data_IF_921440470123
#
_entry.id   IF_921440470123
#
_cell.length_a   1.000
_cell.length_b   1.000
_cell.length_c   1.000
_cell.angle_alpha   90.00
_cell.angle_beta   90.00
_cell.angle_gamma   90.00
#
_symmetry.space_group_name_H-M   'P 1'
#
loop_
_entity.id
_entity.type
_entity.pdbx_description
1 polymer ?
#
# COMPACT_ATOMS: atom_id res chain seq x y z
N UNK A 1 -42.51 59.57 -99.84
CA UNK A 1 -43.15 58.32 -99.34
C UNK A 1 -44.36 58.41 -98.62
N UNK A 2 -45.66 58.11 -98.97
CA UNK A 2 -46.98 57.83 -98.03
C UNK A 2 -46.71 57.82 -97.03
N UNK A 3 -47.17 58.65 -95.73
CA UNK A 3 -47.35 57.61 -94.48
C UNK A 3 -47.97 56.79 -94.25
N UNK A 4 -47.67 55.41 -94.00
CA UNK A 4 -48.42 54.69 -93.52
C UNK A 4 -49.20 54.44 -92.21
N UNK A 5 -50.27 53.83 -92.10
CA UNK A 5 -50.84 53.62 -90.68
C UNK A 5 -50.06 52.29 -89.75
N UNK A 6 -49.63 52.67 -88.55
CA UNK A 6 -49.07 51.45 -87.87
C UNK A 6 -49.75 50.23 -88.01
N UNK A 7 -50.95 50.06 -87.77
CA UNK A 7 -51.86 48.98 -88.46
C UNK A 7 -51.60 48.28 -89.88
N UNK A 8 -50.95 49.33 -91.00
CA UNK A 8 -50.81 48.53 -92.36
C UNK A 8 -49.11 48.13 -92.53
N UNK A 9 -48.90 48.32 -91.14
CA UNK A 9 -47.03 47.73 -91.23
C UNK A 9 -47.06 45.66 -91.01
N UNK A 10 -47.10 45.01 -92.19
CA UNK A 10 -46.63 43.76 -92.08
C UNK A 10 -45.81 43.49 -90.52
N UNK A 11 -46.15 42.71 -89.46
CA UNK A 11 -45.79 42.15 -88.07
C UNK A 11 -44.47 43.08 -87.62
N UNK A 12 -44.57 43.77 -86.82
CA UNK A 12 -43.24 44.44 -86.89
C UNK A 12 -42.82 43.56 -85.95
N UNK A 13 -41.86 43.22 -86.22
CA UNK A 13 -40.39 42.31 -85.77
C UNK A 13 -39.75 43.59 -84.75
N UNK A 14 -39.91 43.41 -83.59
CA UNK A 14 -39.13 44.17 -82.72
C UNK A 14 -38.11 45.26 -83.10
N UNK A 15 -38.34 46.19 -83.14
CA UNK A 15 -37.30 47.28 -83.99
C UNK A 15 -36.86 47.96 -82.56
N UNK A 16 -35.46 47.40 -82.60
CA UNK A 16 -34.63 48.16 -81.21
C UNK A 16 -34.13 49.35 -81.70
N UNK A 17 -34.17 50.66 -81.01
CA UNK A 17 -34.30 52.33 -81.02
C UNK A 17 -32.72 52.03 -80.24
N UNK A 18 -32.26 53.49 -81.05
CA UNK A 18 -31.08 53.63 -80.43
C UNK A 18 -31.60 55.10 -79.43
N UNK A 19 -30.82 55.39 -79.28
CA UNK A 19 -30.97 56.44 -78.39
C UNK A 19 -31.10 58.12 -78.93
N UNK A 20 -30.73 58.05 -80.35
CA UNK A 20 -30.82 59.46 -81.13
C UNK A 20 -31.91 59.25 -82.52
N UNK A 21 -32.77 58.08 -82.27
CA UNK A 21 -33.82 57.34 -83.19
C UNK A 21 -34.75 58.49 -83.01
N UNK A 22 -35.21 59.36 -84.06
CA UNK A 22 -36.42 59.90 -84.01
C UNK A 22 -37.56 59.14 -83.98
N UNK A 23 -38.34 59.55 -83.50
CA UNK A 23 -39.90 59.05 -83.19
C UNK A 23 -40.85 59.80 -83.76
N UNK A 24 -41.97 59.86 -84.92
CA UNK A 24 -42.62 61.06 -85.46
C UNK A 24 -44.03 60.63 -84.77
N UNK A 25 -44.63 62.01 -84.25
CA UNK A 25 -46.13 61.20 -83.20
C UNK A 25 -46.64 62.41 -84.28
N UNK A 26 -47.54 61.71 -84.97
CA UNK A 26 -48.17 62.09 -85.82
C UNK A 26 -49.82 62.51 -85.13
N UNK A 27 -50.26 63.45 -85.20
CA UNK A 27 -51.54 64.16 -85.34
C UNK A 27 -52.52 64.03 -86.10
N UNK A 28 -53.78 63.13 -85.78
CA UNK A 28 -54.41 62.85 -86.84
C UNK A 28 -55.65 63.41 -87.56
N UNK A 29 -55.83 64.84 -86.52
CA UNK A 29 -56.96 65.83 -86.79
C UNK A 29 -56.12 66.67 -87.56
N UNK A 30 -55.06 67.41 -87.13
CA UNK A 30 -54.58 67.85 -87.69
C UNK A 30 -53.55 67.57 -89.03
N UNK A 31 -52.93 66.62 -89.20
CA UNK A 31 -52.27 65.72 -89.70
C UNK A 31 -51.02 66.22 -89.89
N UNK A 32 -50.36 67.09 -88.61
CA UNK A 32 -48.97 67.39 -88.03
C UNK A 32 -48.43 66.66 -87.57
N UNK A 33 -46.92 66.76 -87.45
CA UNK A 33 -46.16 65.73 -87.01
C UNK A 33 -44.98 66.13 -85.90
N UNK A 34 -45.14 65.88 -84.60
CA UNK A 34 -43.79 66.46 -84.22
C UNK A 34 -42.82 65.20 -83.85
N UNK A 35 -41.52 65.41 -83.89
CA UNK A 35 -40.49 64.71 -83.93
C UNK A 35 -40.27 64.96 -82.10
N UNK A 36 -40.22 63.39 -81.74
CA UNK A 36 -39.25 62.97 -80.41
C UNK A 36 -38.15 62.51 -80.47
N UNK A 37 -36.61 62.33 -79.80
CA UNK A 37 -36.29 61.22 -80.09
C UNK A 37 -36.33 60.37 -79.22
N UNK A 38 -35.34 59.19 -78.81
CA UNK A 38 -36.16 58.30 -78.21
C UNK A 38 -35.52 58.52 -76.88
N UNK A 39 -34.35 59.25 -76.62
CA UNK A 39 -33.75 59.20 -75.56
C UNK A 39 -34.79 60.03 -74.34
N UNK A 40 -35.37 61.53 -75.23
CA UNK A 40 -36.50 62.20 -75.18
C UNK A 40 -37.60 61.38 -74.02
N UNK A 41 -37.93 60.45 -75.16
CA UNK A 41 -39.47 60.10 -74.61
C UNK A 41 -38.90 58.81 -73.63
N UNK A 42 -37.91 58.18 -73.91
CA UNK A 42 -37.37 56.95 -72.73
C UNK A 42 -37.01 57.24 -71.85
N UNK A 43 -36.68 58.52 -71.75
CA UNK A 43 -35.39 59.58 -70.64
C UNK A 43 -34.56 58.53 -70.03
N UNK A 44 -33.78 59.99 -69.27
CA UNK A 44 -32.77 59.43 -68.49
C UNK A 44 -32.62 58.37 -67.57
N UNK A 45 -34.31 58.19 -66.81
CA UNK A 45 -34.91 57.22 -65.83
C UNK A 45 -34.52 55.68 -66.41
N UNK A 46 -34.34 55.32 -67.17
CA UNK A 46 -34.24 53.92 -67.65
C UNK A 46 -32.60 53.65 -67.75
N UNK A 47 -31.86 54.27 -68.45
CA UNK A 47 -30.34 54.22 -67.98
C UNK A 47 -30.13 54.51 -66.40
N UNK A 48 -30.53 54.82 -65.36
CA UNK A 48 -30.33 55.25 -64.28
C UNK A 48 -31.28 54.15 -63.69
N UNK A 49 -32.07 53.65 -64.13
CA UNK A 49 -32.72 52.01 -63.33
C UNK A 49 -31.56 51.03 -63.26
N UNK A 50 -31.02 50.98 -65.40
CA UNK A 50 -30.50 49.86 -65.57
C UNK A 50 -29.01 50.08 -64.85
N UNK A 51 -28.19 51.43 -64.22
CA UNK A 51 -26.99 51.29 -63.40
C UNK A 51 -27.60 51.21 -61.89
N UNK A 52 -28.71 51.68 -61.44
CA UNK A 52 -29.09 50.97 -59.85
C UNK A 52 -29.26 49.29 -59.76
N UNK A 53 -29.51 48.80 -61.02
CA UNK A 53 -29.63 46.85 -61.00
C UNK A 53 -28.75 46.49 -60.99
N UNK A 54 -27.56 46.75 -62.00
CA UNK A 54 -26.15 46.61 -61.70
C UNK A 54 -25.55 46.94 -60.56
N UNK A 55 -25.69 47.71 -59.75
CA UNK A 55 -25.29 48.10 -58.40
C UNK A 55 -25.90 47.11 -57.63
N UNK A 56 -27.08 46.91 -57.39
CA UNK A 56 -27.92 45.88 -56.42
C UNK A 56 -27.86 44.44 -56.68
N UNK A 57 -27.06 44.39 -57.95
CA UNK A 57 -26.95 42.55 -58.41
C UNK A 57 -25.40 43.01 -57.79
N UNK A 58 -24.52 43.89 -58.12
CA UNK A 58 -23.17 43.23 -57.17
C UNK A 58 -23.07 43.65 -55.88
N UNK A 59 -23.95 44.69 -55.06
CA UNK A 59 -24.29 43.74 -53.80
C UNK A 59 -24.55 42.80 -53.35
N UNK A 60 -25.33 42.41 -53.81
CA UNK A 60 -26.64 40.75 -53.25
C UNK A 60 -25.30 39.51 -53.84
N UNK A 61 -24.31 40.08 -54.95
CA UNK A 61 -22.91 39.49 -54.89
C UNK A 61 -21.87 39.50 -54.33
N UNK A 62 -21.78 40.50 -54.05
CA UNK A 62 -20.67 40.88 -52.22
C UNK A 62 -21.51 40.04 -50.64
N UNK A 63 -22.44 40.56 -50.52
CA UNK A 63 -23.04 40.14 -49.53
C UNK A 63 -23.32 38.20 -49.83
N UNK A 64 -23.61 38.17 -50.96
CA UNK A 64 -23.50 36.31 -50.65
C UNK A 64 -22.32 35.98 -50.68
N UNK A 65 -21.15 36.55 -51.25
CA UNK A 65 -19.63 35.67 -50.74
C UNK A 65 -19.29 35.59 -49.48
N UNK A 66 -19.98 37.21 -49.45
CA UNK A 66 -19.69 37.18 -47.56
C UNK A 66 -20.75 36.09 -46.11
N UNK A 67 -21.34 35.80 -46.55
CA UNK A 67 -22.15 34.88 -46.24
C UNK A 67 -21.87 33.16 -46.60
N UNK A 68 -21.55 33.40 -47.12
CA UNK A 68 -20.86 31.87 -47.51
C UNK A 68 -19.32 31.60 -46.97
N UNK A 69 -18.82 32.53 -46.83
CA UNK A 69 -17.73 33.00 -45.98
C UNK A 69 -18.27 32.52 -44.52
N UNK A 70 -18.74 32.80 -43.73
CA UNK A 70 -19.49 33.41 -42.60
C UNK A 70 -20.11 31.83 -42.28
N UNK A 71 -20.65 31.40 -43.27
CA UNK A 71 -21.07 29.69 -43.01
C UNK A 71 -20.03 29.45 -42.87
N UNK A 72 -18.94 28.81 -43.96
CA UNK A 72 -17.55 28.12 -43.66
C UNK A 72 -16.90 28.42 -41.93
N UNK A 73 -17.03 29.18 -41.48
CA UNK A 73 -16.23 29.79 -40.56
C UNK A 73 -17.16 28.98 -39.75
N UNK A 74 -18.17 29.55 -39.21
CA UNK A 74 -19.03 28.86 -37.72
C UNK A 74 -19.27 27.48 -38.30
N UNK A 75 -18.93 26.70 -39.23
CA UNK A 75 -18.93 25.33 -39.27
C UNK A 75 -17.47 24.70 -38.90
N UNK A 76 -16.61 25.58 -39.03
CA UNK A 76 -15.13 25.72 -38.39
C UNK A 76 -14.85 25.32 -37.11
N UNK A 77 -15.75 26.51 -36.57
CA UNK A 77 -15.60 26.64 -35.23
C UNK A 77 -16.78 25.53 -34.40
N UNK A 78 -17.84 25.05 -35.06
CA UNK A 78 -18.02 24.35 -34.56
C UNK A 78 -17.65 23.03 -34.59
N UNK A 79 -16.86 22.36 -35.73
CA UNK A 79 -15.91 21.29 -35.30
C UNK A 79 -15.02 21.24 -34.23
N UNK A 80 -14.26 22.77 -33.54
CA UNK A 80 -13.69 23.06 -32.90
C UNK A 80 -14.14 22.62 -31.73
N UNK A 81 -15.27 23.19 -31.34
CA UNK A 81 -16.35 23.02 -30.17
C UNK A 81 -16.39 21.36 -30.10
N UNK A 82 -16.54 21.00 -30.75
CA UNK A 82 -16.71 19.12 -30.77
C UNK A 82 -15.36 18.58 -30.23
N UNK A 83 -14.61 19.08 -30.91
CA UNK A 83 -13.33 18.43 -30.39
C UNK A 83 -13.08 18.86 -28.94
N UNK A 84 -13.26 19.86 -28.38
CA UNK A 84 -13.05 20.84 -27.25
C UNK A 84 -13.89 19.91 -26.14
N UNK A 85 -15.22 19.74 -26.52
CA UNK A 85 -16.15 18.86 -25.77
C UNK A 85 -15.64 17.18 -25.29
N UNK A 86 -15.02 16.66 -26.59
CA UNK A 86 -14.54 15.89 -26.13
C UNK A 86 -13.31 15.22 -25.12
N UNK A 87 -12.42 16.64 -25.64
CA UNK A 87 -11.21 16.84 -24.18
C UNK A 87 -11.99 17.05 -22.97
N UNK A 88 -12.89 17.53 -22.75
CA UNK A 88 -13.39 17.64 -21.73
C UNK A 88 -14.04 16.61 -21.14
N UNK A 89 -14.78 15.58 -21.81
CA UNK A 89 -15.48 14.61 -21.31
C UNK A 89 -14.26 13.44 -21.45
N UNK A 90 -13.19 13.38 -21.25
CA UNK A 90 -12.05 12.79 -21.47
C UNK A 90 -11.38 12.97 -20.40
N UNK A 91 -10.97 14.61 -20.19
CA UNK A 91 -10.93 15.16 -18.75
C UNK A 91 -11.20 14.64 -17.66
N UNK A 92 -12.71 14.85 -17.44
CA UNK A 92 -13.82 14.47 -16.37
C UNK A 92 -13.71 13.13 -15.96
N UNK A 93 -13.61 12.03 -16.88
CA UNK A 93 -13.54 10.60 -16.97
C UNK A 93 -12.07 10.65 -15.88
N UNK A 94 -11.16 10.85 -16.38
CA UNK A 94 -9.56 11.27 -15.61
C UNK A 94 -9.61 11.71 -14.11
N UNK A 95 -10.93 12.33 -14.01
CA UNK A 95 -10.77 13.34 -12.16
C UNK A 95 -11.78 12.40 -11.63
N UNK A 96 -12.50 11.62 -12.42
CA UNK A 96 -13.48 11.01 -11.48
C UNK A 96 -12.79 9.10 -11.03
N UNK A 97 -11.99 8.95 -11.92
CA UNK A 97 -11.08 7.97 -11.38
C UNK A 97 -9.51 8.50 -10.25
N UNK A 98 -9.14 9.57 -10.57
CA UNK A 98 -8.52 10.06 -9.81
C UNK A 98 -9.00 9.99 -8.31
N UNK A 99 -10.63 10.67 -8.31
CA UNK A 99 -11.57 10.86 -6.89
C UNK A 99 -11.61 9.79 -6.47
N UNK A 100 -11.82 8.57 -7.16
CA UNK A 100 -11.72 7.24 -6.54
C UNK A 100 -10.48 6.28 -6.22
N UNK A 101 -9.78 6.40 -7.25
CA UNK A 101 -8.25 5.83 -5.74
C UNK A 101 -7.33 6.93 -5.04
N UNK A 102 -8.34 8.47 -4.99
CA UNK A 102 -7.54 9.08 -3.56
C UNK A 102 -8.58 8.62 -2.50
N UNK A 103 -9.93 8.72 -2.47
CA UNK A 103 -11.01 7.65 -1.57
C UNK A 103 -10.11 6.40 -1.21
N UNK A 104 -9.84 5.64 -2.11
CA UNK A 104 -9.18 4.25 -2.04
C UNK A 104 -7.88 4.68 -0.70
N UNK A 105 -6.65 5.60 -1.30
CA UNK A 105 -5.89 5.43 -0.25
C UNK A 105 -6.54 6.45 1.17
N UNK A 106 -7.31 7.22 1.28
CA UNK A 106 -7.51 7.60 2.02
C UNK A 106 -8.25 6.76 3.34
N UNK A 107 -8.80 5.21 3.01
CA UNK A 107 -9.29 4.59 3.14
C UNK A 107 -8.48 3.41 4.55
N UNK A 108 -7.41 3.39 3.65
CA UNK A 108 -6.18 2.67 3.84
C UNK A 108 -5.59 3.59 5.24
N UNK A 109 -5.32 4.75 4.61
CA UNK A 109 -4.59 5.72 5.72
C UNK A 109 -5.35 5.80 7.35
N UNK A 110 -6.70 5.60 6.65
CA UNK A 110 -7.53 5.52 8.23
C UNK A 110 -7.98 4.17 8.98
N UNK A 111 -7.70 3.23 8.13
CA UNK A 111 -7.32 1.64 8.73
C UNK A 111 -6.40 1.58 9.40
N UNK A 112 -4.67 1.79 8.97
CA UNK A 112 -3.88 1.91 9.33
C UNK A 112 -3.68 2.57 10.96
N UNK A 113 -4.18 4.19 10.97
CA UNK A 113 -4.26 4.71 12.00
C UNK A 113 -5.08 4.49 13.05
N UNK A 114 -6.17 3.76 12.83
CA UNK A 114 -7.36 3.81 13.96
C UNK A 114 -7.62 2.34 14.27
N UNK A 115 -6.79 1.61 14.05
CA UNK A 115 -7.18 -0.04 14.69
C UNK A 115 -6.22 -1.09 14.62
N UNK A 116 -5.24 -1.22 13.26
CA UNK A 116 -4.52 -2.48 13.39
C UNK A 116 -3.26 -1.98 14.12
N UNK A 117 -2.51 -0.61 14.10
CA UNK A 117 -1.38 -0.47 14.75
C UNK A 117 -1.49 -0.35 15.84
N UNK A 118 -2.71 0.29 16.36
CA UNK A 118 -2.59 0.33 17.94
C UNK A 118 -3.20 -0.32 18.48
N UNK A 119 -3.97 -1.84 17.77
CA UNK A 119 -4.57 -2.90 18.82
C UNK A 119 -2.88 -3.77 18.90
N UNK A 120 -2.18 -4.09 17.35
CA UNK A 120 -0.79 -4.92 17.47
C UNK A 120 0.04 -3.93 18.53
N UNK A 121 0.10 -2.68 18.76
CA UNK A 121 0.51 -2.34 20.38
C UNK A 121 0.15 -2.73 21.41
N UNK A 122 -0.85 -2.55 21.41
CA UNK A 122 -1.18 -2.88 22.85
C UNK A 122 -0.95 -4.16 23.11
N UNK A 123 -1.04 -5.42 22.14
CA UNK A 123 -1.14 -6.61 22.44
C UNK A 123 0.49 -6.56 22.79
N UNK A 124 1.08 -6.42 21.90
CA UNK A 124 2.65 -6.31 22.56
C UNK A 124 2.81 -5.88 23.22
N UNK A 125 2.80 -4.98 23.62
CA UNK A 125 2.71 -4.29 25.05
C UNK A 125 2.42 -4.92 26.05
N UNK A 126 1.06 -5.94 26.03
CA UNK A 126 0.82 -6.98 27.04
C UNK A 126 1.59 -7.75 27.32
N UNK A 127 2.25 -8.50 26.30
CA UNK A 127 2.87 -9.32 26.46
C UNK A 127 4.39 -9.35 26.91
N UNK A 128 4.59 -8.08 26.62
CA UNK A 128 6.41 -7.01 27.38
C UNK A 128 5.74 -7.18 28.94
N UNK A 129 4.48 -7.04 29.19
CA UNK A 129 4.46 -6.70 30.42
C UNK A 129 4.35 -8.10 31.04
N UNK A 130 3.84 -8.97 30.81
CA UNK A 130 3.84 -10.23 31.03
C UNK A 130 5.60 -11.30 31.48
N UNK A 131 6.21 -10.71 30.11
CA UNK A 131 7.58 -11.21 30.47
C UNK A 131 8.36 -10.33 31.57
N UNK A 132 8.12 -9.66 31.70
CA UNK A 132 8.88 -8.81 32.60
C UNK A 132 8.64 -9.02 33.84
N UNK A 133 7.45 -9.08 34.70
CA UNK A 133 6.47 -9.83 35.28
C UNK A 133 6.95 -11.93 35.66
N UNK A 134 7.49 -11.97 34.32
CA UNK A 134 8.13 -13.53 34.76
C UNK A 134 9.16 -13.41 35.07
N UNK A 135 10.19 -12.38 34.41
CA UNK A 135 11.57 -12.23 34.71
C UNK A 135 11.46 -11.86 36.19
N UNK A 136 10.90 -10.57 36.81
CA UNK A 136 11.25 -10.82 38.29
C UNK A 136 10.80 -11.82 39.28
N UNK A 137 9.44 -12.99 38.74
CA UNK A 137 9.29 -13.59 39.11
C UNK A 137 10.73 -14.88 39.37
N UNK A 138 11.48 -14.86 38.70
CA UNK A 138 12.72 -15.70 37.99
C UNK A 138 13.94 -14.98 39.17
N UNK A 139 14.07 -13.84 38.97
CA UNK A 139 14.99 -13.17 39.83
C UNK A 139 14.65 -13.02 41.55
N UNK A 140 13.71 -13.04 41.93
CA UNK A 140 13.05 -13.86 43.01
C UNK A 140 13.34 -14.93 43.69
N UNK A 141 13.88 -15.69 42.91
CA UNK A 141 13.90 -16.97 43.23
C UNK A 141 15.05 -17.48 44.37
N UNK A 142 14.81 -16.70 46.05
CA UNK A 142 15.05 -16.42 46.76
C UNK A 142 14.86 -18.28 47.35
N UNK A 143 14.16 -19.10 46.87
CA UNK A 143 13.47 -20.67 47.50
C UNK A 143 14.99 -21.27 46.53
N UNK A 144 15.72 -21.20 45.44
CA UNK A 144 16.92 -21.66 45.04
C UNK A 144 18.17 -21.48 45.89
N UNK A 145 18.42 -19.92 46.21
CA UNK A 145 19.32 -19.42 46.77
C UNK A 145 19.38 -19.98 48.63
N UNK A 146 18.27 -20.10 49.15
CA UNK A 146 17.76 -20.63 50.36
C UNK A 146 18.82 -22.07 50.23
N UNK A 147 17.88 -23.21 49.16
CA UNK A 147 18.05 -24.48 49.10
C UNK A 147 19.83 -24.60 48.86
N UNK A 148 20.71 -23.61 47.88
CA UNK A 148 22.13 -23.50 47.77
C UNK A 148 22.82 -23.66 48.96
N UNK A 149 22.11 -22.85 49.69
CA UNK A 149 23.26 -22.24 50.91
C UNK A 149 22.60 -23.58 52.08
N UNK A 150 21.76 -23.91 52.29
CA UNK A 150 21.76 -24.93 53.05
C UNK A 150 22.17 -26.57 52.30
N UNK A 151 22.43 -26.59 51.36
CA UNK A 151 23.18 -27.96 50.59
C UNK A 151 24.88 -27.66 51.09
N UNK A 152 25.28 -26.19 50.50
CA UNK A 152 26.00 -26.13 51.06
C UNK A 152 26.80 -26.35 52.39
N UNK A 153 25.81 -25.76 53.43
CA UNK A 153 26.11 -25.77 54.96
C UNK A 153 26.07 -27.30 55.15
N UNK A 154 25.45 -28.22 54.49
CA UNK A 154 25.63 -29.31 54.53
C UNK A 154 26.64 -30.26 54.33
N UNK A 155 26.96 -29.81 52.81
CA UNK A 155 28.12 -30.71 52.08
C UNK A 155 29.34 -30.05 53.37
N UNK A 156 29.92 -28.93 53.66
CA UNK A 156 30.82 -28.44 54.78
C UNK A 156 30.57 -29.80 55.65
N UNK A 157 29.72 -29.24 56.40
CA UNK A 157 29.14 -30.56 58.25
C UNK A 157 29.80 -31.50 57.44
N UNK A 158 29.51 -32.74 56.32
CA UNK A 158 30.00 -33.64 56.14
C UNK A 158 31.13 -33.76 55.59
N UNK A 159 32.26 -32.81 55.34
CA UNK A 159 33.27 -32.87 54.80
C UNK A 159 33.99 -32.82 56.64
N UNK A 160 34.09 -31.46 57.08
CA UNK A 160 34.52 -31.87 58.25
C UNK A 160 34.54 -33.49 58.99
N UNK A 161 33.54 -33.80 59.23
CA UNK A 161 32.94 -34.79 59.97
C UNK A 161 34.28 -36.29 58.74
N UNK A 162 34.23 -36.07 57.94
CA UNK A 162 35.54 -36.89 57.14
C UNK A 162 36.70 -36.50 57.60
N UNK A 163 36.95 -35.60 57.54
CA UNK A 163 38.39 -34.68 57.75
C UNK A 163 38.59 -35.43 59.52
N UNK A 164 37.61 -35.68 60.27
CA UNK A 164 37.75 -36.06 61.95
C UNK A 164 37.94 -37.71 61.48
N UNK A 165 36.70 -38.28 60.62
CA UNK A 165 37.32 -39.87 60.82
C UNK A 165 38.44 -40.29 59.98
N UNK A 166 39.41 -39.28 59.28
CA UNK A 166 40.31 -39.50 58.22
C UNK A 166 41.58 -39.14 59.54
N UNK A 167 41.34 -39.11 60.18
CA UNK A 167 42.56 -38.19 61.02
C UNK A 167 42.50 -39.14 62.40
N UNK A 168 41.07 -39.96 62.77
CA UNK A 168 41.03 -40.80 64.14
C UNK A 168 41.71 -42.23 63.54
N UNK A 169 41.30 -42.71 61.92
CA UNK A 169 41.31 -43.80 61.33
C UNK A 169 43.29 -43.74 60.92
N UNK A 170 43.90 -42.72 60.66
CA UNK A 170 45.53 -42.70 60.65
C UNK A 170 45.76 -42.60 61.82
N UNK A 171 45.41 -42.24 63.15
CA UNK A 171 45.79 -42.31 64.24
C UNK A 171 45.38 -43.96 64.78
N UNK A 172 44.51 -44.26 64.40
CA UNK A 172 44.08 -45.97 64.64
C UNK A 172 45.09 -47.10 63.83
N UNK A 173 45.68 -46.62 62.37
CA UNK A 173 47.31 -47.28 61.53
C UNK A 173 47.88 -46.60 62.39
N UNK A 174 48.36 -45.64 63.10
CA UNK A 174 49.78 -45.42 63.73
C UNK A 174 50.18 -46.64 64.59
N UNK A 175 48.77 -46.46 66.03
CA UNK A 175 48.46 -46.95 67.05
C UNK A 175 48.62 -48.89 66.70
N UNK A 176 48.11 -49.44 65.58
CA UNK A 176 48.50 -50.43 64.80
C UNK A 176 49.78 -50.64 64.39
N UNK A 177 50.48 -49.82 63.90
CA UNK A 177 51.93 -49.74 63.65
C UNK A 177 52.95 -50.50 64.73
N UNK A 178 52.42 -49.60 65.80
CA UNK A 178 53.32 -49.25 66.65
C UNK A 178 53.14 -50.68 67.32
N UNK A 179 52.19 -51.03 67.82
CA UNK A 179 51.88 -52.72 68.25
C UNK A 179 52.74 -53.63 67.38
N UNK A 180 52.54 -53.61 66.27
CA UNK A 180 53.45 -54.43 65.64
C UNK A 180 54.71 -54.53 65.56
N UNK A 181 55.34 -52.77 65.98
CA UNK A 181 56.96 -53.00 65.99
C UNK A 181 57.00 -52.92 67.20
N UNK A 182 56.81 -53.77 68.70
CA UNK A 182 56.91 -53.90 69.63
C UNK A 182 57.84 -55.04 69.41
N UNK A 183 59.12 -55.03 69.38
CA UNK A 183 60.01 -55.83 68.94
C UNK A 183 60.51 -57.35 70.15
N UNK A 184 58.96 -57.50 70.64
CA UNK A 184 59.44 -58.76 71.60
C UNK A 184 58.41 -59.67 70.89
N UNK A 185 57.42 -59.86 70.23
CA UNK A 185 56.51 -60.69 69.74
C UNK A 185 56.76 -61.65 68.37
N UNK A 186 57.97 -62.84 68.62
CA UNK A 186 57.81 -63.61 66.95
C UNK A 186 57.84 -65.06 67.86
N UNK A 187 56.42 -64.85 67.38
CA UNK A 187 55.36 -66.10 67.98
C UNK A 187 54.52 -66.49 66.98
N UNK A 188 54.51 -67.32 66.52
CA UNK A 188 53.44 -68.03 65.46
C UNK A 188 52.04 -68.39 66.19
N UNK A 189 51.22 -68.12 65.77
CA UNK A 189 50.00 -68.45 66.45
C UNK A 189 49.41 -69.70 65.88
N UNK A 190 49.52 -70.92 66.43
CA UNK A 190 48.84 -72.31 66.11
C UNK A 190 47.81 -72.80 67.69
N UNK A 191 46.50 -72.62 66.54
CA UNK A 191 45.44 -73.51 67.64
C UNK A 191 45.34 -74.44 67.81
N UNK A 192 45.39 -75.30 68.88
CA UNK A 192 45.13 -76.38 69.31
C UNK A 192 43.88 -76.16 70.30
N UNK A 193 42.99 -77.19 70.27
CA UNK A 193 41.90 -77.06 71.01
C UNK A 193 42.40 -78.78 72.20
N UNK A 194 41.64 -78.41 73.55
CA UNK A 194 42.02 -78.67 74.41
C UNK A 194 40.96 -79.73 75.03
N UNK A 195 41.16 -81.06 74.92
CA UNK A 195 40.56 -82.27 75.14
C UNK A 195 40.95 -83.19 76.49
N UNK A 196 40.87 -83.42 77.86
CA UNK A 196 40.55 -84.16 78.65
C UNK A 196 40.97 -83.98 79.80
N UNK A 197 40.29 -83.89 81.29
CA UNK A 197 40.21 -83.57 81.97
C UNK A 197 41.16 -84.93 83.46
N UNK A 198 41.76 -84.35 83.80
CA UNK A 198 42.76 -85.39 84.73
C UNK A 198 42.56 -84.87 86.10
N UNK A 199 42.29 -85.92 86.80
CA UNK A 199 41.80 -85.73 88.05
C UNK A 199 42.65 -86.48 88.94
N UNK A 200 43.03 -85.95 89.86
CA UNK A 200 44.56 -86.67 90.58
C UNK A 200 43.92 -86.57 92.63
N UNK A 201 43.15 -88.03 92.98
CA UNK A 201 43.14 -88.13 94.81
C UNK A 201 43.97 -87.49 95.38
N UNK A 202 43.40 -86.55 96.34
CA UNK A 202 44.32 -85.74 97.52
C UNK A 202 43.69 -86.52 98.75
N UNK A 203 44.22 -86.97 99.52
CA UNK A 203 43.78 -86.64 101.32
C UNK A 203 43.77 -86.14 102.03
N UNK A 204 43.15 -85.42 102.66
CA UNK A 204 42.99 -84.41 103.59
C UNK A 204 42.66 -84.81 104.96
N UNK A 205 43.00 -85.24 106.05
CA UNK A 205 42.80 -85.63 107.41
C UNK A 205 42.17 -87.02 106.65
N UNK A 206 40.59 -87.35 107.27
CA UNK A 206 40.06 -88.39 106.79
C UNK A 206 39.52 -88.47 105.66
N UNK A 207 39.08 -87.70 104.98
CA UNK A 207 38.23 -87.54 103.44
C UNK A 207 39.40 -87.08 102.24
N UNK A 208 39.12 -87.88 101.44
CA UNK A 208 39.66 -87.66 99.77
C UNK A 208 38.69 -87.16 99.22
N UNK A 209 39.76 -86.03 98.56
CA UNK A 209 39.09 -84.78 97.84
C UNK A 209 39.71 -85.05 96.41
N UNK A 210 39.24 -84.74 95.39
CA UNK A 210 39.56 -84.68 93.55
C UNK A 210 39.89 -83.24 93.51
N UNK A 211 41.41 -83.25 93.13
CA UNK A 211 41.75 -82.13 93.07
C UNK A 211 41.75 -82.15 90.90
N UNK A 212 41.40 -81.41 90.81
CA UNK A 212 41.15 -80.95 88.86
C UNK A 212 42.58 -80.54 88.95
N UNK A 213 43.57 -80.92 87.45
CA UNK A 213 44.52 -80.23 86.58
C UNK A 213 43.78 -80.03 85.68
N UNK A 214 43.78 -78.28 85.18
CA UNK A 214 44.07 -77.58 84.12
C UNK A 214 45.06 -77.77 83.33
N UNK A 215 45.57 -78.16 82.01
CA UNK A 215 46.77 -77.91 81.66
C UNK A 215 46.64 -77.27 80.72
#
# INVERSE_FOLDING_TARGET
MPNLKLTELETLSGISFTSNDLLYIVDEDTNSSKKITFNTLAGASITSLSAYNQQNTSNVLFLSAAIDINTSNISNEGLELDNLENRVNTISGVVDDNTTKILAVSTLAENNTNAGITTDILEVSGQVVELSANFLAIEDNDGIQTTIQSTTANVDFLSGSIDTNTTSTNHNTLHIANIRTLSGFSGTVTTASVTQTKHVPIVIGSTTYKLLLAD
#
